data_IF_000486779206
#
_entry.id   IF_000486779206
#
_cell.length_a   1.000
_cell.length_b   1.000
_cell.length_c   1.000
_cell.angle_alpha   90.00
_cell.angle_beta   90.00
_cell.angle_gamma   90.00
#
_symmetry.space_group_name_H-M   'P 1'
#
loop_
_entity.id
_entity.type
_entity.pdbx_description
1 polymer ?
#
# COMPACT_ATOMS: atom_id res chain seq x y z
N UNK A 1 -28.58 -5.15 17.64
CA UNK A 1 -27.08 -5.62 17.12
C UNK A 1 -26.38 -4.96 16.56
N UNK A 2 -25.49 -4.07 17.36
CA UNK A 2 -24.37 -2.98 17.30
C UNK A 2 -22.82 -3.79 17.39
N UNK A 3 -22.78 -4.64 15.69
CA UNK A 3 -21.59 -4.40 15.69
C UNK A 3 -20.81 -3.12 15.63
N UNK A 4 -20.10 -3.28 16.83
CA UNK A 4 -18.65 -1.93 16.94
C UNK A 4 -17.54 -2.42 15.92
N UNK A 5 -17.24 -2.46 15.29
CA UNK A 5 -16.20 -2.66 14.13
C UNK A 5 -14.40 -1.70 15.24
N UNK A 6 -13.90 -2.36 15.72
CA UNK A 6 -13.01 -1.09 16.40
C UNK A 6 -11.94 -1.01 15.51
N UNK A 7 -11.69 0.13 15.24
CA UNK A 7 -10.87 1.40 14.39
C UNK A 7 -9.30 0.49 14.17
N UNK A 8 -9.23 0.27 12.83
CA UNK A 8 -7.79 -0.11 12.40
C UNK A 8 -6.84 0.78 13.03
N UNK A 9 -6.17 1.09 14.31
CA UNK A 9 -5.22 2.28 14.67
C UNK A 9 -4.09 1.66 13.50
N UNK A 10 -3.73 2.62 12.79
CA UNK A 10 -2.38 2.27 12.18
C UNK A 10 -1.07 3.53 12.71
N UNK A 11 -0.54 2.80 13.36
CA UNK A 11 0.91 3.50 14.12
C UNK A 11 1.67 3.70 12.75
N UNK A 12 1.43 4.80 12.31
CA UNK A 12 2.57 5.19 11.57
C UNK A 12 4.01 5.93 11.84
N UNK A 13 5.35 5.16 11.28
CA UNK A 13 5.94 5.52 11.87
C UNK A 13 6.78 6.01 10.54
N UNK A 14 7.47 7.14 10.82
CA UNK A 14 8.21 7.62 8.99
C UNK A 14 9.92 7.41 9.22
N UNK A 15 10.46 7.55 7.61
CA UNK A 15 11.80 7.00 7.72
C UNK A 15 11.78 8.17 6.33
N UNK A 16 12.38 9.38 6.63
CA UNK A 16 12.74 10.22 5.97
C UNK A 16 13.99 9.79 5.33
N UNK A 17 13.76 10.18 3.83
CA UNK A 17 14.88 10.14 2.63
C UNK A 17 14.80 11.73 1.51
N UNK A 18 15.44 12.57 1.84
CA UNK A 18 16.11 13.57 1.34
C UNK A 18 16.15 13.51 -0.26
N UNK A 19 15.79 14.61 -1.50
CA UNK A 19 16.25 14.98 -2.72
C UNK A 19 15.93 15.37 -3.56
N UNK A 20 16.15 16.83 -3.72
CA UNK A 20 15.74 17.95 -4.96
C UNK A 20 15.75 17.36 -6.09
N UNK A 21 15.39 18.23 -7.56
CA UNK A 21 15.51 18.27 -8.44
C UNK A 21 14.44 19.11 -9.38
N UNK A 22 15.08 20.52 -9.51
CA UNK A 22 14.63 21.36 -10.83
C UNK A 22 14.96 21.05 -12.38
N UNK A 23 13.76 21.61 -12.75
CA UNK A 23 13.74 20.59 -14.25
C UNK A 23 13.83 22.00 -15.13
N UNK A 24 14.84 21.71 -16.65
CA UNK A 24 14.86 21.92 -17.68
C UNK A 24 14.98 21.51 -19.10
N UNK A 25 14.06 21.50 -20.08
CA UNK A 25 14.26 20.30 -21.30
C UNK A 25 15.46 20.25 -22.06
N UNK A 26 15.55 18.99 -22.74
CA UNK A 26 16.43 18.78 -24.11
C UNK A 26 15.58 16.62 -23.56
N UNK A 27 14.78 16.45 -25.01
CA UNK A 27 14.60 15.31 -25.12
C UNK A 27 15.48 14.45 -25.24
N UNK A 28 16.20 13.88 -23.93
CA UNK A 28 16.82 12.80 -23.72
C UNK A 28 16.01 11.37 -23.82
N UNK A 29 16.76 10.60 -24.28
CA UNK A 29 16.16 8.75 -24.00
C UNK A 29 16.47 8.75 -22.39
N UNK A 30 16.08 9.15 -22.10
CA UNK A 30 16.19 8.98 -20.41
C UNK A 30 15.75 7.61 -20.24
N UNK A 31 16.65 6.78 -20.07
CA UNK A 31 16.83 5.68 -18.74
C UNK A 31 15.95 5.51 -18.18
N UNK A 32 14.65 5.68 -18.20
CA UNK A 32 13.48 6.04 -16.69
C UNK A 32 14.21 4.96 -15.85
N UNK A 33 14.78 5.68 -14.72
CA UNK A 33 14.90 5.47 -13.70
C UNK A 33 14.02 3.86 -13.42
N UNK A 34 14.39 3.12 -12.64
CA UNK A 34 13.25 1.73 -12.16
C UNK A 34 12.38 2.34 -11.51
N UNK A 35 12.24 3.14 -10.96
CA UNK A 35 10.69 3.99 -9.96
C UNK A 35 9.82 4.38 -11.14
N UNK A 36 10.38 5.21 -12.61
CA UNK A 36 9.69 5.63 -13.26
C UNK A 36 8.53 4.65 -14.37
N UNK A 37 8.97 3.35 -14.62
CA UNK A 37 8.49 2.20 -14.56
C UNK A 37 7.53 1.56 -13.85
N UNK A 38 7.80 1.25 -12.57
CA UNK A 38 6.77 1.22 -11.83
C UNK A 38 5.56 2.12 -11.89
N UNK A 39 5.90 3.22 -11.54
CA UNK A 39 5.04 4.78 -11.45
C UNK A 39 3.63 4.56 -12.55
N UNK A 40 4.57 4.41 -14.11
CA UNK A 40 4.01 4.14 -15.07
C UNK A 40 2.63 2.74 -15.71
N UNK A 41 3.27 2.16 -14.99
CA UNK A 41 2.49 0.52 -14.71
C UNK A 41 1.34 0.94 -13.55
N UNK A 42 1.82 1.55 -12.48
CA UNK A 42 0.43 2.07 -11.38
C UNK A 42 -0.32 3.14 -12.36
N UNK A 43 0.14 4.12 -13.35
CA UNK A 43 -1.02 5.08 -13.33
C UNK A 43 -1.62 4.64 -14.78
N UNK A 44 -1.32 3.99 -15.54
CA UNK A 44 -2.10 2.50 -17.13
C UNK A 44 -2.85 2.14 -15.79
N UNK A 45 -2.48 1.36 -15.08
CA UNK A 45 -3.59 0.44 -14.31
C UNK A 45 -4.78 0.84 -13.96
N UNK A 46 -4.71 2.39 -12.87
CA UNK A 46 -5.55 2.88 -12.52
C UNK A 46 -6.23 3.77 -13.57
N UNK A 47 -5.63 4.16 -14.70
CA UNK A 47 -6.81 5.06 -15.18
C UNK A 47 -7.59 3.63 -16.09
N UNK A 48 -7.89 2.88 -16.33
CA UNK A 48 -8.84 1.75 -16.07
C UNK A 48 -9.96 2.18 -15.86
N UNK A 49 -10.13 2.08 -14.13
CA UNK A 49 -10.88 2.53 -13.10
C UNK A 49 -10.42 3.79 -12.11
N UNK A 50 -10.82 5.36 -12.64
CA UNK A 50 -9.65 5.75 -12.04
C UNK A 50 -10.42 6.20 -10.37
N UNK A 51 -11.82 5.70 -10.08
CA UNK A 51 -12.54 5.74 -9.25
C UNK A 51 -12.71 4.93 -8.22
N UNK A 52 -11.43 3.94 -8.65
CA UNK A 52 -11.71 2.38 -7.78
C UNK A 52 -10.60 2.80 -6.36
N UNK A 53 -11.42 2.44 -5.68
CA UNK A 53 -10.37 3.11 -3.51
C UNK A 53 -9.15 2.14 -3.48
N UNK A 54 -9.55 0.54 -3.94
CA UNK A 54 -9.37 -0.42 -3.52
C UNK A 54 -9.46 -2.03 -4.67
N UNK A 55 -8.04 -2.19 -4.41
CA UNK A 55 -8.05 -3.44 -5.35
C UNK A 55 -7.92 -5.16 -4.55
N UNK A 56 -8.72 -6.14 -4.19
CA UNK A 56 -8.70 -6.88 -3.78
C UNK A 56 -8.30 -8.01 -4.74
N UNK A 57 -7.36 -9.22 -4.54
CA UNK A 57 -6.82 -10.30 -5.32
C UNK A 57 -6.27 -10.99 -4.11
N UNK A 58 -6.48 -12.75 -3.71
CA UNK A 58 -5.45 -13.69 -3.31
C UNK A 58 -5.44 -14.65 -4.33
N UNK A 59 -5.33 -14.70 -5.58
CA UNK A 59 -4.41 -15.82 -6.33
C UNK A 59 -3.03 -15.94 -5.65
N UNK A 60 -2.30 -17.33 -6.02
CA UNK A 60 -1.31 -17.89 -6.23
C UNK A 60 -0.30 -16.67 -7.01
N UNK A 61 0.92 -15.86 -6.71
CA UNK A 61 1.54 -15.42 -7.56
C UNK A 61 1.09 -13.95 -7.62
N UNK A 62 -0.37 -13.01 -6.60
CA UNK A 62 -0.73 -12.28 -7.04
C UNK A 62 0.77 -11.00 -6.61
N UNK A 63 0.32 -9.92 -7.63
CA UNK A 63 1.16 -9.06 -7.26
C UNK A 63 0.32 -7.58 -6.80
N UNK A 64 0.82 -6.56 -5.50
CA UNK A 64 0.57 -5.42 -5.67
C UNK A 64 0.71 -4.21 -6.99
N UNK A 65 0.13 -3.60 -7.22
CA UNK A 65 0.69 -2.74 -8.18
C UNK A 65 1.28 -1.23 -7.48
N UNK A 66 3.19 -1.26 -7.30
CA UNK A 66 4.13 -1.16 -7.11
C UNK A 66 4.16 0.73 -7.42
N UNK A 67 4.34 1.38 -6.90
CA UNK A 67 4.62 2.71 -7.52
C UNK A 67 6.32 2.70 -7.72
N UNK A 68 7.28 2.34 -6.98
CA UNK A 68 8.60 1.98 -6.68
C UNK A 68 8.99 0.49 -6.40
N UNK A 69 9.76 -0.05 -6.65
CA UNK A 69 10.46 -1.28 -6.84
C UNK A 69 10.23 -1.26 -4.83
N UNK A 70 9.18 -2.90 -4.61
CA UNK A 70 9.80 -2.91 -2.88
C UNK A 70 11.02 -3.06 -2.56
N UNK A 71 11.27 -2.60 -1.40
CA UNK A 71 12.75 -2.77 -0.72
C UNK A 71 12.53 -3.95 -0.38
N UNK A 72 13.86 -4.72 -0.12
CA UNK A 72 14.25 -5.90 0.82
C UNK A 72 13.79 -5.54 2.21
N UNK A 73 12.65 -6.72 2.42
CA UNK A 73 11.68 -7.43 3.40
C UNK A 73 10.27 -6.53 3.44
N UNK A 74 10.15 -5.32 2.44
CA UNK A 74 8.90 -4.66 1.96
C UNK A 74 7.91 -5.92 1.18
N UNK A 75 7.30 -6.18 2.03
CA UNK A 75 5.71 -7.47 1.69
C UNK A 75 5.72 -8.97 2.60
N UNK A 76 6.01 -9.74 1.37
CA UNK A 76 6.03 -10.98 1.73
C UNK A 76 6.73 -12.10 2.74
N UNK A 77 6.57 -11.64 3.36
CA UNK A 77 6.89 -12.30 4.97
C UNK A 77 6.55 -13.74 5.64
N UNK A 78 6.94 -13.92 6.92
CA UNK A 78 5.55 -15.08 7.90
C UNK A 78 4.96 -14.54 8.15
N UNK A 79 3.88 -15.46 8.46
CA UNK A 79 2.58 -15.04 8.81
C UNK A 79 2.89 -15.49 10.71
N UNK A 80 2.96 -14.26 11.41
CA UNK A 80 3.17 -13.95 12.71
C UNK A 80 3.04 -14.98 13.73
N UNK A 81 1.59 -15.39 13.10
CA UNK A 81 0.79 -16.66 14.38
C UNK A 81 1.29 -17.97 13.93
N UNK A 82 1.08 -18.72 12.69
CA UNK A 82 1.58 -19.81 12.54
C UNK A 82 2.73 -19.99 11.56
N UNK A 83 3.40 -18.74 11.44
CA UNK A 83 4.79 -18.96 10.76
C UNK A 83 4.83 -18.87 9.05
N UNK A 84 3.76 -19.82 8.88
CA UNK A 84 3.21 -19.92 7.02
C UNK A 84 4.01 -18.89 6.37
N UNK A 85 3.63 -18.65 5.25
CA UNK A 85 3.54 -17.94 4.52
C UNK A 85 2.53 -17.21 4.03
N UNK A 86 2.46 -15.48 3.92
CA UNK A 86 1.68 -14.58 3.37
C UNK A 86 2.24 -14.11 2.17
N UNK A 87 0.90 -13.26 1.73
CA UNK A 87 0.69 -13.40 0.51
C UNK A 87 -0.40 -11.61 0.26
N UNK A 88 -0.70 -11.42 -0.98
CA UNK A 88 -1.52 -10.02 -1.26
C UNK A 88 -2.74 -10.48 -1.49
N UNK A 89 -3.88 -9.66 -0.34
CA UNK A 89 -4.65 -9.52 -0.27
C UNK A 89 -5.45 -8.41 -0.50
N UNK A 90 -4.91 -7.31 -0.25
CA UNK A 90 -5.57 -6.06 -0.23
C UNK A 90 -4.55 -4.46 -0.92
N UNK A 91 -5.00 -4.03 -1.70
CA UNK A 91 -4.48 -2.51 -1.85
C UNK A 91 -5.46 -1.65 -2.10
N UNK A 92 -5.25 -0.65 -1.19
CA UNK A 92 -6.04 0.83 -1.23
C UNK A 92 -4.96 1.67 -2.38
N UNK A 93 -5.65 2.45 -3.04
CA UNK A 93 -5.17 3.59 -3.83
C UNK A 93 -5.28 4.79 -3.62
N UNK A 94 -4.74 6.28 -3.76
CA UNK A 94 -4.97 6.69 -3.42
C UNK A 94 -6.13 7.61 -3.55
N UNK A 95 -7.03 7.07 -4.58
CA UNK A 95 -8.16 7.55 -5.05
C UNK A 95 -9.36 7.72 -3.37
N UNK A 96 -8.56 6.82 -2.30
CA UNK A 96 -9.96 6.80 -1.27
C UNK A 96 -9.56 7.61 -0.65
N UNK A 97 -8.03 8.52 -0.67
CA UNK A 97 -7.78 9.67 0.20
C UNK A 97 -9.24 10.88 -0.02
N UNK A 98 -9.99 11.15 -1.42
CA UNK A 98 -10.80 12.14 -1.97
C UNK A 98 -12.31 11.72 -0.79
N UNK A 99 -12.39 10.57 -0.20
CA UNK A 99 -13.67 9.90 0.77
C UNK A 99 -13.47 9.54 1.71
N UNK A 100 -12.27 10.02 2.59
CA UNK A 100 -12.19 9.85 4.14
C UNK A 100 -12.02 11.10 4.37
N UNK A 101 -13.03 11.34 5.99
CA UNK A 101 -13.18 12.19 6.79
C UNK A 101 -12.52 12.09 7.54
N UNK A 102 -11.10 12.50 7.82
CA UNK A 102 -10.32 12.07 9.53
C UNK A 102 -10.90 13.42 10.54
N UNK A 103 -11.35 12.40 11.44
CA UNK A 103 -11.53 13.54 12.83
C UNK A 103 -10.22 13.17 14.05
N UNK A 104 -9.66 14.08 14.22
CA UNK A 104 -8.94 14.41 15.72
C UNK A 104 -7.93 14.37 15.41
N UNK A 105 -7.72 14.89 13.86
CA UNK A 105 -5.56 14.86 13.42
C UNK A 105 -6.20 16.51 13.12
N UNK A 106 -5.44 17.15 13.95
CA UNK A 106 -5.53 18.38 13.32
C UNK A 106 -4.04 18.62 13.08
N UNK A 107 -3.64 19.91 11.69
CA UNK A 107 -2.61 19.91 11.18
C UNK A 107 -1.74 19.38 10.06
N UNK A 108 -2.02 17.53 9.62
CA UNK A 108 -1.36 16.89 8.86
C UNK A 108 -2.30 16.23 7.80
N UNK A 109 -1.75 16.72 6.47
CA UNK A 109 -2.72 16.10 5.89
C UNK A 109 -2.26 14.36 5.67
N UNK A 110 -3.14 13.60 5.38
CA UNK A 110 -3.24 12.47 5.24
C UNK A 110 -2.82 11.98 3.78
N UNK A 111 -1.68 11.79 3.83
CA UNK A 111 -1.20 11.54 2.24
C UNK A 111 -0.86 10.18 1.98
N UNK A 112 -0.76 9.70 1.31
CA UNK A 112 -0.08 7.85 0.81
C UNK A 112 -0.75 7.89 -0.73
N UNK A 113 0.57 7.31 -1.38
CA UNK A 113 0.04 6.74 -2.82
C UNK A 113 -0.32 5.16 -3.04
N UNK A 114 0.25 4.09 -2.21
CA UNK A 114 -0.79 3.14 -1.96
C UNK A 114 -0.05 2.34 -0.93
N UNK A 115 -1.56 1.62 -0.01
CA UNK A 115 -1.61 0.79 0.85
C UNK A 115 -1.50 -0.78 0.72
N UNK A 116 -0.91 -1.28 0.86
CA UNK A 116 -0.99 -2.93 -0.07
C UNK A 116 -0.51 -3.47 1.52
N UNK A 117 -1.65 -4.51 1.72
CA UNK A 117 -1.93 -5.58 2.92
C UNK A 117 -1.77 -6.71 2.82
N UNK A 118 -0.69 -7.64 3.24
CA UNK A 118 -0.24 -8.63 3.29
C UNK A 118 -1.01 -9.84 4.29
N UNK A 119 -1.83 -10.91 3.60
CA UNK A 119 -2.22 -11.70 4.60
C UNK A 119 -1.98 -13.10 4.60
N UNK A 120 -2.34 -13.84 5.90
CA UNK A 120 -1.67 -15.69 5.90
C UNK A 120 -2.34 -15.79 4.79
N UNK A 121 -1.36 -16.50 4.01
CA UNK A 121 -2.14 -17.80 2.62
C UNK A 121 -2.89 -18.93 3.25
N UNK A 122 -2.50 -19.54 4.27
CA UNK A 122 -3.56 -20.30 4.92
C UNK A 122 -4.76 -20.15 5.81
N UNK A 123 -5.17 -18.51 5.93
CA UNK A 123 -5.72 -17.96 6.29
C UNK A 123 -6.14 -18.37 7.66
N UNK A 124 -5.13 -18.85 8.96
CA UNK A 124 -4.63 -19.90 9.63
C UNK A 124 -5.33 -19.27 11.05
N UNK A 125 -6.65 -18.70 11.34
CA UNK A 125 -8.00 -18.23 12.19
C UNK A 125 -8.53 -19.31 12.98
N UNK A 126 -8.78 -19.33 14.23
CA UNK A 126 -9.37 -20.06 14.94
C UNK A 126 -10.14 -18.98 15.92
N UNK A 127 -11.76 -20.07 16.49
CA UNK A 127 -12.52 -19.53 16.96
C UNK A 127 -12.19 -18.52 18.31
N UNK A 128 -11.23 -18.60 18.69
CA UNK A 128 -10.80 -17.71 19.89
C UNK A 128 -9.87 -16.47 19.91
N UNK A 129 -9.49 -16.32 18.52
CA UNK A 129 -8.83 -15.05 18.07
C UNK A 129 -10.13 -14.10 17.64
N UNK A 130 -9.83 -13.05 18.58
CA UNK A 130 -10.63 -11.72 18.15
C UNK A 130 -9.87 -10.52 17.56
N UNK A 131 -8.62 -10.57 17.73
CA UNK A 131 -8.22 -9.46 16.20
C UNK A 131 -6.61 -10.24 15.74
N UNK A 132 -6.08 -10.15 14.92
CA UNK A 132 -4.75 -10.43 14.55
C UNK A 132 -4.13 -8.93 13.38
N UNK A 133 -2.93 -9.35 14.15
CA UNK A 133 -1.76 -7.99 13.29
C UNK A 133 -1.31 -8.64 11.96
N UNK A 134 -1.77 -7.53 11.06
CA UNK A 134 -1.14 -7.99 9.33
C UNK A 134 -0.14 -7.02 9.04
N UNK A 135 0.84 -7.41 7.95
CA UNK A 135 1.74 -6.58 7.57
C UNK A 135 1.13 -5.72 6.68
N UNK A 136 1.57 -4.35 6.74
CA UNK A 136 1.22 -2.98 5.74
C UNK A 136 2.44 -3.19 4.94
N UNK A 137 2.39 -2.50 3.88
CA UNK A 137 2.96 -1.82 3.05
C UNK A 137 2.38 -0.43 2.35
N UNK A 138 3.39 0.82 3.00
CA UNK A 138 3.19 1.79 2.21
C UNK A 138 4.00 2.38 1.29
N UNK A 139 3.92 2.80 0.21
CA UNK A 139 4.15 3.87 -0.61
C UNK A 139 3.73 5.27 -1.02
N UNK A 140 4.49 6.16 -0.68
CA UNK A 140 4.10 7.50 -0.83
C UNK A 140 4.46 7.68 -2.51
N UNK A 141 3.79 8.70 -3.25
CA UNK A 141 4.23 9.37 -4.18
C UNK A 141 5.15 10.37 -4.09
N UNK A 142 6.78 9.89 -4.58
CA UNK A 142 7.73 10.87 -4.37
C UNK A 142 7.56 11.62 -5.01
N UNK A 143 6.93 13.34 -5.14
CA UNK A 143 6.94 14.32 -6.16
C UNK A 143 8.48 14.86 -6.04
#
# INVERSE_FOLDING_TARGET
MKASVPILMVVLQEIAGSGEGKGDGVYEKDVATHGDVFLHKFKKRISRSPQQVMRYCREEGAAPLWLRPPGPGEGMGKCQHCGGSTMFELQLTPQLLLHLRVSGVQGVPLEFGTVVVFTCAASCWDDKDTVRQEALVIQCEVI
#
